data_IF_531301943638
#
_entry.id   IF_531301943638
#
_cell.length_a   1.000
_cell.length_b   1.000
_cell.length_c   1.000
_cell.angle_alpha   90.00
_cell.angle_beta   90.00
_cell.angle_gamma   90.00
#
_symmetry.space_group_name_H-M   'P 1'
#
loop_
_entity.id
_entity.type
_entity.pdbx_description
1 polymer ?
#
# COMPACT_ATOMS: atom_id res chain seq x y z
N UNK A 1 14.90 -7.71 -39.49
CA UNK A 1 15.50 -7.75 -37.94
C UNK A 1 13.82 -7.38 -37.25
N UNK A 2 14.22 -7.71 -36.23
CA UNK A 2 12.78 -7.66 -35.39
C UNK A 2 13.08 -6.76 -34.23
N UNK A 3 12.72 -5.34 -34.62
CA UNK A 3 13.00 -4.45 -33.35
C UNK A 3 12.24 -4.49 -32.41
N UNK A 4 12.92 -5.35 -31.22
CA UNK A 4 12.49 -5.66 -30.20
C UNK A 4 12.47 -4.21 -29.63
N UNK A 5 11.32 -3.07 -29.49
CA UNK A 5 10.92 -2.33 -28.83
C UNK A 5 11.13 -1.87 -26.82
N UNK A 6 11.81 -1.30 -26.28
CA UNK A 6 11.99 -1.68 -24.84
C UNK A 6 10.71 -1.45 -24.20
N UNK A 7 9.58 -2.75 -23.96
CA UNK A 7 8.38 -2.39 -23.09
C UNK A 7 8.66 -1.45 -21.84
N UNK A 8 7.88 -0.33 -22.40
CA UNK A 8 7.12 0.95 -21.18
C UNK A 8 7.14 0.11 -19.66
N UNK A 9 7.93 0.50 -18.84
CA UNK A 9 7.41 -0.03 -17.89
C UNK A 9 6.71 0.80 -17.09
N UNK A 10 4.54 0.52 -17.44
CA UNK A 10 4.21 1.10 -16.62
C UNK A 10 3.85 0.17 -15.27
N UNK A 11 4.11 1.30 -14.37
CA UNK A 11 3.34 0.46 -13.06
C UNK A 11 1.95 0.73 -13.33
N UNK A 12 1.23 -0.57 -14.02
CA UNK A 12 0.05 -0.78 -13.74
C UNK A 12 -0.44 -1.27 -12.31
N UNK A 13 -1.54 -0.49 -12.20
CA UNK A 13 -2.29 -1.03 -10.93
C UNK A 13 -3.03 -2.47 -11.07
N UNK A 14 -1.52 -3.51 -10.54
CA UNK A 14 -2.72 -4.48 -10.27
C UNK A 14 -3.85 -4.58 -9.33
N UNK A 15 -4.68 -4.15 -8.94
CA UNK A 15 -6.20 -3.71 -8.74
C UNK A 15 -5.58 -4.81 -7.32
N UNK A 16 -5.29 -3.78 -5.72
CA UNK A 16 -5.68 -4.11 -4.17
C UNK A 16 -7.23 -3.47 -3.95
N UNK A 17 -7.97 -3.85 -4.81
CA UNK A 17 -9.23 -3.28 -4.19
C UNK A 17 -9.89 -4.06 -3.00
N UNK A 18 -9.39 -2.89 -1.46
CA UNK A 18 -9.82 -3.66 -0.19
C UNK A 18 -11.14 -2.22 -0.28
N UNK A 19 -12.15 -2.51 -0.33
CA UNK A 19 -13.47 -1.21 -0.39
C UNK A 19 -13.49 -1.10 1.29
N UNK A 20 -13.21 -0.20 1.44
CA UNK A 20 -13.30 1.06 3.00
C UNK A 20 -14.47 2.04 2.27
N UNK A 21 -15.56 1.77 2.30
CA UNK A 21 -16.49 3.04 2.52
C UNK A 21 -16.91 3.74 3.77
N UNK A 22 -16.88 4.69 4.34
CA UNK A 22 -17.32 5.39 5.30
C UNK A 22 -19.09 5.57 5.42
N UNK A 23 -19.75 5.42 6.20
CA UNK A 23 -20.95 5.91 6.68
C UNK A 23 -20.84 7.11 7.20
N UNK A 24 -21.94 8.54 7.34
CA UNK A 24 -21.81 9.98 8.16
C UNK A 24 -22.07 9.57 9.52
N UNK A 25 -22.17 10.40 10.52
CA UNK A 25 -22.53 10.30 12.05
C UNK A 25 -24.01 10.96 12.20
N UNK A 26 -24.56 10.13 13.48
CA UNK A 26 -25.67 10.65 13.51
C UNK A 26 -25.59 10.91 15.01
N UNK A 27 -25.88 12.05 14.79
CA UNK A 27 -26.18 13.14 16.54
C UNK A 27 -27.43 12.94 16.92
N UNK A 28 -28.02 12.80 18.30
CA UNK A 28 -29.21 12.56 18.89
C UNK A 28 -28.73 12.87 20.83
N UNK A 29 -28.04 13.96 20.81
CA UNK A 29 -28.38 14.74 22.32
C UNK A 29 -29.81 14.87 22.38
N UNK A 30 -30.71 14.14 23.27
CA UNK A 30 -31.67 14.90 24.12
C UNK A 30 -31.87 13.80 25.45
N UNK A 31 -31.95 14.12 26.18
CA UNK A 31 -32.38 13.40 27.26
C UNK A 31 -33.89 13.74 27.98
N UNK A 32 -34.98 12.90 28.66
CA UNK A 32 -36.21 13.38 28.52
C UNK A 32 -36.07 12.47 30.03
N UNK A 33 -36.36 13.25 31.36
CA UNK A 33 -36.62 13.08 32.43
C UNK A 33 -37.75 13.00 33.11
N UNK A 34 -38.16 11.85 33.43
CA UNK A 34 -39.47 11.35 33.90
C UNK A 34 -39.60 10.98 34.97
N UNK A 35 -39.94 11.75 36.16
CA UNK A 35 -40.97 11.34 37.44
C UNK A 35 -42.18 11.16 37.64
N UNK A 36 -42.17 9.83 37.78
CA UNK A 36 -43.86 9.48 38.69
C UNK A 36 -44.04 8.64 39.50
N UNK A 37 -44.41 9.52 40.93
CA UNK A 37 -44.94 8.48 41.85
C UNK A 37 -45.53 7.66 42.01
N UNK A 38 -44.74 5.91 42.27
CA UNK A 38 -45.78 4.78 42.84
C UNK A 38 -46.91 5.14 43.57
N UNK A 39 -48.09 4.94 43.92
CA UNK A 39 -48.78 4.69 45.22
C UNK A 39 -49.73 3.58 44.70
N UNK A 40 -48.77 2.98 45.97
CA UNK A 40 -49.72 1.19 45.98
C UNK A 40 -50.61 0.94 46.44
N UNK A 41 -51.83 -0.08 46.18
CA UNK A 41 -52.72 -0.46 46.30
C UNK A 41 -54.27 0.19 46.18
N UNK A 42 -54.82 -0.95 44.77
CA UNK A 42 -56.50 -1.12 44.17
C UNK A 42 -56.17 -1.90 43.34
N UNK A 43 -57.17 -2.90 43.70
CA UNK A 43 -57.20 -4.27 42.66
C UNK A 43 -57.69 -4.14 41.56
N UNK A 44 -57.36 -4.02 40.40
CA UNK A 44 -58.55 -3.84 38.85
C UNK A 44 -58.99 -5.31 38.76
N UNK A 45 -60.58 -5.29 39.08
CA UNK A 45 -61.77 -5.81 38.76
C UNK A 45 -61.99 -5.62 37.23
N UNK A 46 -61.69 -6.64 36.15
CA UNK A 46 -61.87 -6.63 34.99
C UNK A 46 -63.13 -7.35 34.59
N UNK A 47 -64.51 -6.38 34.93
CA UNK A 47 -65.64 -6.60 34.14
C UNK A 47 -65.55 -6.66 32.74
N UNK A 48 -65.37 -7.71 32.34
CA UNK A 48 -65.64 -7.44 30.98
C UNK A 48 -67.28 -8.25 30.31
N UNK A 49 -68.37 -7.27 29.76
CA UNK A 49 -69.63 -7.98 29.11
C UNK A 49 -69.15 -9.39 27.78
N UNK A 50 -70.02 -9.97 27.67
CA UNK A 50 -70.26 -10.61 27.09
C UNK A 50 -70.29 -10.88 25.82
N UNK A 51 -69.38 -11.26 24.73
CA UNK A 51 -69.37 -11.10 23.10
C UNK A 51 -70.38 -10.80 22.67
N UNK A 52 -71.57 -11.39 23.23
CA UNK A 52 -73.37 -11.37 22.13
C UNK A 52 -73.54 -10.18 22.54
N UNK A 53 -73.17 -9.14 23.51
CA UNK A 53 -74.29 -8.23 23.63
C UNK A 53 -73.50 -6.29 22.54
N UNK A 54 -72.33 -6.67 21.99
CA UNK A 54 -71.47 -5.80 21.83
C UNK A 54 -72.00 -5.29 20.46
N UNK A 55 -71.53 -4.22 20.26
CA UNK A 55 -72.20 -2.95 18.96
C UNK A 55 -71.29 -3.60 18.11
N UNK A 56 -70.99 -3.56 16.63
CA UNK A 56 -70.36 -3.61 15.90
C UNK A 56 -69.23 -2.72 15.58
N UNK A 57 -69.44 -1.68 16.29
CA UNK A 57 -68.29 -0.50 16.27
C UNK A 57 -67.23 -0.90 17.65
N UNK A 58 -68.28 -1.55 18.52
CA UNK A 58 -66.85 -1.76 19.68
C UNK A 58 -65.84 -3.16 19.59
N UNK A 59 -66.61 -4.36 18.27
CA UNK A 59 -66.08 -5.67 17.64
C UNK A 59 -64.54 -5.11 16.93
N UNK A 60 -65.02 -3.94 15.85
CA UNK A 60 -64.13 -3.49 15.24
C UNK A 60 -63.06 -2.83 16.09
N UNK A 61 -63.68 -1.68 17.38
CA UNK A 61 -62.38 -1.39 18.39
C UNK A 61 -61.76 -1.95 18.81
N UNK A 62 -61.97 -2.99 19.21
CA UNK A 62 -61.60 -4.55 20.06
C UNK A 62 -60.47 -4.94 18.76
N UNK A 63 -60.91 -4.96 17.92
CA UNK A 63 -59.65 -5.86 17.23
C UNK A 63 -58.94 -5.12 16.62
N UNK A 64 -59.02 -3.89 16.45
CA UNK A 64 -57.82 -2.42 16.34
C UNK A 64 -57.09 -2.66 17.33
N UNK A 65 -57.27 -2.58 18.89
CA UNK A 65 -56.63 -2.45 19.91
C UNK A 65 -55.85 -3.73 20.39
N UNK A 66 -56.87 -5.05 19.60
CA UNK A 66 -55.59 -6.21 19.79
C UNK A 66 -54.66 -6.26 19.04
N UNK A 67 -55.28 -5.61 17.19
CA UNK A 67 -54.00 -5.65 16.29
C UNK A 67 -52.66 -4.72 16.87
N UNK A 68 -53.22 -3.49 17.33
CA UNK A 68 -52.16 -2.69 17.74
C UNK A 68 -51.12 -2.87 19.09
N UNK A 69 -52.16 -4.16 20.00
CA UNK A 69 -51.18 -4.36 21.11
C UNK A 69 -50.55 -6.00 20.58
N UNK A 70 -50.45 -6.37 19.58
CA UNK A 70 -49.55 -7.12 19.10
C UNK A 70 -48.70 -6.82 18.04
N UNK A 71 -48.70 -5.60 17.38
CA UNK A 71 -47.92 -4.46 17.03
C UNK A 71 -46.90 -4.30 18.13
N UNK A 72 -47.16 -3.62 19.25
CA UNK A 72 -46.25 -3.20 20.23
C UNK A 72 -45.47 -4.27 20.68
N UNK A 73 -46.69 -5.63 21.04
CA UNK A 73 -45.42 -6.98 21.54
C UNK A 73 -44.69 -7.37 20.70
N UNK A 74 -44.85 -7.25 19.05
CA UNK A 74 -44.07 -7.76 18.11
C UNK A 74 -42.14 -6.72 18.13
N UNK A 75 -42.90 -5.36 18.29
CA UNK A 75 -41.80 -4.17 18.42
C UNK A 75 -40.70 -4.32 19.38
N UNK A 76 -41.76 -4.77 20.71
CA UNK A 76 -41.09 -4.94 22.01
C UNK A 76 -40.08 -6.19 21.92
N UNK A 77 -40.78 -6.86 21.66
CA UNK A 77 -39.88 -8.42 21.30
C UNK A 77 -38.61 -8.11 20.29
N UNK A 78 -38.79 -7.48 19.27
CA UNK A 78 -37.37 -7.62 18.20
C UNK A 78 -36.66 -6.05 19.09
N UNK A 79 -37.13 -5.20 20.13
CA UNK A 79 -36.01 -4.67 20.86
C UNK A 79 -35.54 -5.43 21.66
N UNK A 80 -35.86 -6.41 22.44
CA UNK A 80 -35.68 -7.07 23.57
C UNK A 80 -34.03 -7.92 22.38
N UNK A 81 -34.42 -8.49 21.61
CA UNK A 81 -33.58 -9.20 20.45
C UNK A 81 -32.51 -8.29 19.87
N UNK A 82 -32.77 -7.51 19.90
CA UNK A 82 -31.82 -6.15 19.87
C UNK A 82 -30.94 -6.26 21.02
N UNK A 83 -31.28 -5.93 22.06
CA UNK A 83 -30.46 -5.40 23.19
C UNK A 83 -29.59 -6.98 23.71
N UNK A 84 -30.34 -8.21 23.01
CA UNK A 84 -29.42 -9.15 23.38
C UNK A 84 -28.05 -9.08 22.78
N UNK A 85 -28.57 -9.00 21.73
CA UNK A 85 -27.15 -9.03 20.40
C UNK A 85 -26.06 -7.94 21.14
N UNK A 86 -26.74 -6.24 21.24
CA UNK A 86 -25.26 -5.52 21.87
C UNK A 86 -24.65 -5.75 23.15
N UNK A 87 -25.31 -6.48 23.68
CA UNK A 87 -24.48 -6.85 25.03
C UNK A 87 -23.76 -7.73 25.12
N UNK A 88 -24.19 -8.79 24.10
CA UNK A 88 -22.69 -9.88 23.43
C UNK A 88 -21.84 -8.99 22.96
N UNK A 89 -22.26 -8.28 22.10
CA UNK A 89 -20.98 -7.71 21.53
C UNK A 89 -20.61 -6.79 21.72
N UNK A 90 -21.15 -6.06 23.04
CA UNK A 90 -20.59 -4.88 24.22
C UNK A 90 -19.68 -5.84 25.30
N UNK A 91 -19.59 -7.38 25.37
CA UNK A 91 -19.02 -8.58 26.21
C UNK A 91 -17.85 -8.78 25.45
N UNK A 92 -17.89 -9.11 24.43
CA UNK A 92 -17.08 -9.11 23.51
C UNK A 92 -15.94 -8.45 23.13
N UNK A 93 -16.62 -6.85 22.72
CA UNK A 93 -15.74 -5.69 22.43
C UNK A 93 -15.00 -5.28 24.04
N UNK A 94 -15.33 -5.60 25.19
CA UNK A 94 -14.69 -5.53 26.26
C UNK A 94 -13.75 -6.57 26.45
N UNK A 95 -13.68 -7.51 26.05
CA UNK A 95 -12.82 -9.12 25.68
C UNK A 95 -11.50 -8.51 24.67
N UNK A 96 -11.86 -8.63 23.05
CA UNK A 96 -11.53 -8.43 22.34
C UNK A 96 -11.18 -6.88 21.58
N UNK A 97 -10.43 -6.63 20.91
CA UNK A 97 -10.20 -5.76 19.73
C UNK A 97 -11.45 -6.09 18.75
N UNK A 98 -12.41 -5.07 18.23
CA UNK A 98 -12.63 -5.28 17.21
C UNK A 98 -13.09 -3.80 16.35
N UNK A 99 -12.19 -2.92 16.69
CA UNK A 99 -12.06 -2.09 15.58
C UNK A 99 -11.46 -2.47 14.08
N UNK A 100 -12.09 -1.81 13.43
CA UNK A 100 -11.84 -2.05 11.59
C UNK A 100 -10.32 -2.64 11.41
N UNK A 101 -9.26 -1.48 12.31
CA UNK A 101 -7.94 -1.77 11.92
C UNK A 101 -7.62 -3.50 12.37
N UNK A 102 -7.83 -3.61 13.74
CA UNK A 102 -7.45 -5.37 14.69
C UNK A 102 -8.34 -6.21 13.54
N UNK A 103 -9.48 -6.02 13.13
CA UNK A 103 -10.02 -6.88 12.49
C UNK A 103 -9.28 -7.21 11.25
N UNK A 104 -9.13 -5.99 10.27
CA UNK A 104 -7.87 -6.36 9.53
C UNK A 104 -7.02 -6.61 9.46
N UNK A 105 -6.16 -6.13 10.53
CA UNK A 105 -4.62 -6.60 10.82
C UNK A 105 -4.82 -8.18 11.37
N UNK A 106 -5.87 -8.95 11.90
CA UNK A 106 -6.19 -10.05 12.80
C UNK A 106 -6.39 -10.96 11.16
N UNK A 107 -7.11 -10.26 10.24
CA UNK A 107 -7.14 -11.08 9.13
C UNK A 107 -6.06 -11.37 8.28
N UNK A 108 -5.56 -10.56 7.94
CA UNK A 108 -3.85 -10.35 7.07
C UNK A 108 -2.90 -11.51 8.26
N UNK A 109 -2.85 -11.69 9.30
CA UNK A 109 -2.21 -12.23 10.16
C UNK A 109 -2.88 -13.88 9.84
N UNK A 110 -3.89 -14.04 10.37
CA UNK A 110 -4.39 -15.21 9.50
C UNK A 110 -4.39 -15.97 8.22
N UNK A 111 -4.45 -14.96 7.52
CA UNK A 111 -3.80 -15.58 5.36
C UNK A 111 -2.37 -15.81 5.64
N UNK A 112 -1.89 -15.06 5.82
CA UNK A 112 -0.20 -15.31 5.69
C UNK A 112 0.16 -17.24 6.36
N UNK A 113 -0.34 -17.04 7.64
CA UNK A 113 -0.05 -18.01 8.43
C UNK A 113 -0.47 -19.78 7.33
N UNK A 114 0.54 -20.31 7.60
CA UNK A 114 0.19 -22.11 7.29
C UNK A 114 -0.24 -22.70 8.99
N UNK A 115 -1.28 -22.93 9.30
CA UNK A 115 -1.83 -23.45 11.03
C UNK A 115 -1.62 -24.92 10.52
N UNK A 116 -1.45 -25.90 9.36
CA UNK A 116 -0.85 -27.12 9.75
C UNK A 116 0.75 -27.78 10.12
N UNK A 117 1.33 -26.78 10.01
CA UNK A 117 2.99 -27.02 10.60
C UNK A 117 2.92 -26.06 12.24
N UNK A 118 3.57 -27.38 12.81
CA UNK A 118 4.00 -26.73 14.55
C UNK A 118 4.65 -25.40 14.24
N UNK A 119 4.48 -24.92 15.01
CA UNK A 119 5.05 -23.67 15.33
C UNK A 119 6.61 -24.08 16.51
N UNK A 120 6.34 -24.91 16.72
CA UNK A 120 7.62 -25.05 17.55
C UNK A 120 8.90 -25.71 16.76
N UNK A 121 8.34 -26.47 15.28
CA UNK A 121 9.14 -27.01 14.57
C UNK A 121 9.76 -26.29 13.48
N UNK A 122 8.89 -25.68 12.96
CA UNK A 122 8.92 -24.32 11.68
C UNK A 122 8.25 -22.65 12.13
N UNK A 123 8.56 -22.35 12.65
CA UNK A 123 7.78 -21.43 12.78
C UNK A 123 7.79 -20.40 11.82
N UNK A 124 8.65 -20.25 10.83
CA UNK A 124 8.76 -19.28 10.10
C UNK A 124 7.31 -19.79 8.68
N UNK A 125 7.74 -21.13 8.20
CA UNK A 125 6.63 -21.96 7.09
C UNK A 125 4.84 -21.45 7.94
N UNK A 126 5.42 -21.95 9.76
CA UNK A 126 3.98 -21.62 10.36
C UNK A 126 3.45 -19.94 10.09
N UNK A 127 4.35 -19.19 10.35
CA UNK A 127 3.58 -18.01 10.15
C UNK A 127 3.51 -17.07 8.76
N UNK A 128 4.36 -17.88 7.82
CA UNK A 128 4.25 -16.94 6.51
C UNK A 128 4.38 -18.07 4.95
N UNK A 129 3.79 -19.34 5.29
CA UNK A 129 3.55 -20.43 4.86
C UNK A 129 2.42 -20.44 4.15
N UNK A 130 1.21 -19.48 4.34
CA UNK A 130 0.24 -19.19 3.55
C UNK A 130 0.41 -18.25 2.49
N UNK A 131 1.10 -17.26 3.47
CA UNK A 131 1.77 -15.65 2.32
C UNK A 131 2.52 -16.47 1.43
N UNK A 132 3.32 -16.77 1.42
CA UNK A 132 4.04 -17.92 0.30
C UNK A 132 3.28 -18.19 -0.89
N UNK A 133 2.57 -18.89 -0.51
CA UNK A 133 1.75 -20.20 -1.58
C UNK A 133 0.96 -19.29 -2.47
N UNK A 134 0.51 -17.72 -1.77
CA UNK A 134 -0.40 -16.76 -2.33
C UNK A 134 0.09 -15.52 -2.88
N UNK A 135 1.83 -15.74 -2.79
CA UNK A 135 2.63 -14.42 -3.44
C UNK A 135 3.64 -15.07 -4.34
N UNK A 136 3.58 -16.09 -5.62
CA UNK A 136 4.59 -16.04 -5.85
C UNK A 136 5.49 -14.76 -6.72
N UNK A 137 7.03 -15.16 -6.84
CA UNK A 137 7.42 -13.88 -6.79
C UNK A 137 6.89 -13.17 -8.59
N UNK A 138 6.78 -12.22 -8.60
CA UNK A 138 5.90 -11.76 -9.74
C UNK A 138 7.05 -11.61 -11.42
N UNK A 139 6.87 -11.06 -12.06
CA UNK A 139 7.77 -11.05 -13.06
C UNK A 139 8.82 -10.12 -13.50
N UNK A 140 9.95 -9.78 -13.38
CA UNK A 140 11.15 -8.61 -13.31
C UNK A 140 11.52 -8.49 -12.04
N UNK A 141 10.85 -9.56 -10.91
CA UNK A 141 11.79 -9.45 -9.31
C UNK A 141 12.28 -10.59 -9.28
N UNK A 142 13.38 -10.86 -8.47
CA UNK A 142 14.32 -12.03 -7.67
C UNK A 142 13.66 -12.06 -6.61
N UNK A 143 13.09 -11.56 -5.82
CA UNK A 143 13.04 -12.13 -4.93
C UNK A 143 11.08 -10.87 -4.19
N UNK A 144 9.92 -11.89 -3.29
CA UNK A 144 9.13 -11.39 -3.26
C UNK A 144 9.06 -11.44 -1.72
N UNK A 145 8.57 -10.17 -0.93
CA UNK A 145 8.18 -9.91 0.70
C UNK A 145 7.81 -8.88 0.90
N UNK A 146 7.72 -8.71 2.36
CA UNK A 146 7.22 -6.95 2.89
C UNK A 146 7.93 -6.59 2.55
N UNK A 147 9.08 -6.09 2.27
CA UNK A 147 9.96 -4.79 2.20
C UNK A 147 9.60 -4.50 0.26
N UNK A 148 9.51 -5.73 -0.01
CA UNK A 148 9.33 -5.10 -1.94
C UNK A 148 8.07 -4.62 -2.24
N UNK A 149 6.69 -5.19 -1.44
CA UNK A 149 5.64 -4.94 -1.28
C UNK A 149 5.55 -3.10 -0.79
N UNK A 150 6.15 -3.35 0.14
CA UNK A 150 6.16 -1.36 0.78
C UNK A 150 7.16 -0.77 -0.39
N UNK A 151 8.34 -0.66 -0.44
CA UNK A 151 8.93 -0.55 -1.68
C UNK A 151 7.91 0.51 -2.90
N UNK A 152 7.32 -0.90 -3.66
CA UNK A 152 6.21 -0.90 -4.75
C UNK A 152 5.30 0.49 -4.31
N UNK A 153 4.50 0.25 -3.21
CA UNK A 153 3.63 0.98 -2.65
C UNK A 153 4.32 2.35 -2.72
N UNK A 154 5.55 2.90 -1.96
CA UNK A 154 6.19 4.00 -1.73
C UNK A 154 6.27 4.47 -3.13
N UNK A 155 6.99 3.86 -3.91
CA UNK A 155 7.27 4.05 -5.27
C UNK A 155 6.23 4.62 -6.72
N UNK A 156 4.74 4.37 -5.86
CA UNK A 156 3.45 4.40 -6.17
C UNK A 156 3.00 5.89 -5.81
N UNK A 157 3.47 5.94 -4.48
CA UNK A 157 3.12 6.94 -3.77
C UNK A 157 3.81 8.43 -4.33
N UNK A 158 5.39 8.05 -4.88
CA UNK A 158 6.42 9.20 -5.33
C UNK A 158 5.77 9.33 -6.81
N UNK A 159 5.66 8.07 -7.65
CA UNK A 159 5.31 8.52 -8.53
C UNK A 159 3.99 9.52 -8.73
N UNK A 160 3.08 9.45 -8.14
CA UNK A 160 1.75 10.12 -7.64
C UNK A 160 1.98 11.58 -7.25
N UNK A 161 3.07 12.03 -6.76
CA UNK A 161 3.43 12.89 -6.21
C UNK A 161 4.04 14.13 -7.52
N UNK A 162 4.92 13.16 -7.82
CA UNK A 162 5.60 14.22 -9.20
C UNK A 162 4.81 14.06 -10.51
N UNK A 163 3.82 13.69 -10.72
CA UNK A 163 3.00 13.54 -11.60
C UNK A 163 1.88 14.59 -11.99
N UNK A 164 2.06 15.33 -10.12
CA UNK A 164 1.06 16.72 -10.28
C UNK A 164 1.17 17.93 -11.18
N UNK A 165 0.28 18.73 -11.37
CA UNK A 165 1.04 19.77 -12.18
C UNK A 165 2.05 20.96 -11.78
N UNK A 166 2.95 21.41 -12.49
CA UNK A 166 4.38 22.09 -11.70
C UNK A 166 3.70 22.92 -10.76
N UNK A 167 2.62 24.26 -11.19
CA UNK A 167 2.19 25.00 -9.97
C UNK A 167 1.55 24.88 -8.76
N UNK A 168 1.46 23.14 -8.39
CA UNK A 168 1.70 22.30 -7.41
C UNK A 168 3.03 22.48 -6.01
N UNK A 169 4.01 22.61 -6.92
CA UNK A 169 5.47 22.76 -6.36
C UNK A 169 5.41 23.68 -5.44
N UNK A 170 6.34 23.93 -4.55
CA UNK A 170 6.44 25.00 -4.04
C UNK A 170 8.37 25.32 -3.57
N UNK A 171 9.29 24.34 -4.29
CA UNK A 171 10.60 24.78 -4.19
C UNK A 171 11.16 24.16 -5.40
N UNK A 172 12.24 25.15 -5.44
CA UNK A 172 12.84 24.45 -6.87
C UNK A 172 13.53 23.31 -6.71
N UNK A 173 13.90 22.60 -6.01
CA UNK A 173 14.08 21.67 -5.32
C UNK A 173 13.03 20.73 -5.71
N UNK A 174 11.72 20.46 -5.84
CA UNK A 174 10.70 19.64 -6.09
C UNK A 174 10.85 19.70 -7.70
N UNK A 175 10.63 20.95 -8.17
CA UNK A 175 10.42 20.87 -9.56
C UNK A 175 11.39 20.00 -10.20
N UNK A 176 12.92 20.44 -9.62
CA UNK A 176 14.51 19.65 -10.30
C UNK A 176 13.75 18.11 -10.00
N UNK A 177 13.51 17.86 -9.01
CA UNK A 177 12.84 16.37 -9.30
C UNK A 177 12.08 15.63 -9.72
N UNK A 178 10.71 16.26 -10.55
CA UNK A 178 10.07 16.12 -11.13
C UNK A 178 10.67 16.04 -12.51
N UNK A 179 11.30 17.27 -13.12
CA UNK A 179 11.79 17.28 -14.26
C UNK A 179 12.93 15.95 -14.65
N UNK A 180 13.88 15.96 -13.92
CA UNK A 180 14.44 14.25 -13.63
C UNK A 180 13.81 13.25 -13.66
N UNK A 181 12.43 13.21 -13.19
CA UNK A 181 11.74 11.75 -13.12
C UNK A 181 11.31 11.77 -14.38
N UNK A 182 10.78 13.20 -14.95
CA UNK A 182 10.23 13.27 -16.51
C UNK A 182 11.21 13.11 -17.41
N UNK A 183 12.31 13.35 -17.35
CA UNK A 183 13.35 13.40 -18.57
C UNK A 183 13.51 11.71 -18.19
N UNK A 184 13.59 10.88 -17.18
CA UNK A 184 13.37 9.44 -16.97
C UNK A 184 12.33 8.90 -17.68
N UNK A 185 11.25 9.48 -17.72
CA UNK A 185 9.83 8.58 -18.29
C UNK A 185 9.97 8.55 -19.62
N UNK A 186 10.90 9.85 -20.12
CA UNK A 186 10.92 9.61 -21.95
C UNK A 186 9.50 9.88 -22.61
N UNK A 187 8.59 10.94 -22.00
CA UNK A 187 7.38 10.94 -22.56
C UNK A 187 7.84 11.04 -23.99
N UNK A 188 8.60 12.27 -24.29
CA UNK A 188 8.52 12.61 -25.66
C UNK A 188 9.88 11.57 -26.79
N UNK A 189 10.16 10.41 -26.47
CA UNK A 189 10.93 9.79 -26.92
C UNK A 189 12.23 10.21 -27.10
N UNK A 190 12.70 11.09 -26.04
CA UNK A 190 14.03 11.95 -26.40
C UNK A 190 15.34 10.97 -26.48
N UNK A 191 15.20 9.97 -25.24
CA UNK A 191 15.92 8.70 -25.13
C UNK A 191 15.99 7.57 -26.26
N UNK A 192 15.18 7.26 -27.06
CA UNK A 192 14.89 6.30 -27.55
C UNK A 192 15.52 7.28 -29.21
N UNK A 193 15.39 8.28 -29.42
CA UNK A 193 15.64 9.05 -30.48
C UNK A 193 17.03 9.18 -30.71
N UNK A 194 17.47 9.73 -29.42
CA UNK A 194 18.92 10.09 -29.27
C UNK A 194 20.23 8.54 -29.72
N UNK A 195 19.49 7.54 -28.85
CA UNK A 195 20.31 6.27 -29.22
C UNK A 195 21.18 6.11 -28.17
N UNK A 196 22.54 5.61 -28.57
CA UNK A 196 23.65 5.49 -28.16
C UNK A 196 24.54 6.41 -28.08
N UNK A 197 24.14 7.92 -28.73
CA UNK A 197 24.51 8.67 -29.38
C UNK A 197 25.48 9.50 -28.12
N UNK A 198 24.78 9.80 -26.84
CA UNK A 198 25.42 10.28 -25.62
C UNK A 198 26.57 9.52 -25.46
N UNK A 199 26.22 8.32 -25.01
CA UNK A 199 27.19 6.93 -24.45
C UNK A 199 28.11 7.37 -25.02
N UNK A 200 27.92 7.51 -26.44
CA UNK A 200 29.58 7.40 -27.60
C UNK A 200 30.22 8.75 -27.86
N UNK A 201 29.32 9.74 -27.49
CA UNK A 201 30.05 10.78 -27.21
C UNK A 201 31.19 11.40 -25.71
N UNK A 202 30.40 10.14 -24.87
CA UNK A 202 31.30 10.74 -23.42
C UNK A 202 31.94 9.53 -23.71
N UNK A 203 32.14 8.11 -24.13
CA UNK A 203 33.57 7.44 -24.82
C UNK A 203 34.31 8.05 -25.37
N UNK A 204 34.36 8.96 -26.37
CA UNK A 204 35.45 10.04 -27.29
C UNK A 204 35.83 10.45 -26.62
N UNK A 205 35.02 11.71 -25.63
CA UNK A 205 35.37 12.03 -24.56
C UNK A 205 36.63 11.96 -23.57
N UNK A 206 36.11 10.43 -22.83
CA UNK A 206 36.85 9.98 -22.02
C UNK A 206 38.34 9.51 -22.82
N UNK A 207 38.42 9.72 -24.35
CA UNK A 207 39.42 9.55 -25.17
C UNK A 207 39.74 7.56 -24.99
N UNK A 208 38.82 7.00 -24.62
CA UNK A 208 38.61 5.46 -24.60
C UNK A 208 38.70 5.01 -26.01
N UNK A 209 40.45 4.46 -26.05
CA UNK A 209 41.09 4.64 -28.21
C UNK A 209 40.60 3.04 -28.50
N UNK A 210 39.59 2.48 -27.88
CA UNK A 210 38.98 1.24 -28.68
C UNK A 210 37.36 1.69 -29.72
N UNK A 211 38.02 1.54 -30.66
CA UNK A 211 37.02 2.05 -32.04
C UNK A 211 36.19 0.31 -31.31
N UNK A 212 34.95 0.35 -30.78
CA UNK A 212 34.02 -0.31 -31.03
C UNK A 212 33.67 -1.41 -32.17
N UNK A 213 33.75 -0.52 -33.21
CA UNK A 213 33.43 -0.94 -34.40
C UNK A 213 34.76 -1.88 -35.19
N UNK A 214 35.74 -1.97 -34.42
CA UNK A 214 36.80 -2.73 -35.32
C UNK A 214 36.74 -4.01 -34.17
N UNK A 215 36.16 -4.03 -33.51
CA UNK A 215 36.10 -4.73 -32.31
C UNK A 215 35.82 -6.58 -33.45
N UNK A 216 36.38 -7.43 -34.20
CA UNK A 216 36.38 -8.33 -34.79
C UNK A 216 36.07 -7.59 -36.38
N UNK A 217 36.03 -7.02 -37.13
CA UNK A 217 35.60 -6.25 -38.31
C UNK A 217 37.77 -6.37 -39.02
N UNK A 218 38.26 -6.97 -38.91
CA UNK A 218 39.31 -6.94 -39.80
C UNK A 218 40.53 -6.60 -39.88
N UNK A 219 41.28 -6.15 -38.31
CA UNK A 219 42.88 -5.64 -38.53
C UNK A 219 42.91 -5.67 -36.48
N UNK A 220 42.67 -6.95 -35.81
CA UNK A 220 43.26 -6.66 -34.44
C UNK A 220 42.75 -8.11 -34.03
N UNK A 221 43.89 -9.43 -34.51
CA UNK A 221 43.92 -10.57 -34.27
C UNK A 221 44.55 -10.70 -32.86
N UNK A 222 44.75 -12.34 -32.71
CA UNK A 222 45.40 -12.07 -31.53
C UNK A 222 46.56 -11.76 -31.27
N UNK A 223 46.86 -11.01 -30.74
CA UNK A 223 49.03 -10.41 -30.94
C UNK A 223 48.62 -9.14 -31.68
N UNK A 224 47.69 -8.33 -32.72
CA UNK A 224 47.88 -7.26 -32.56
C UNK A 224 47.70 -6.01 -31.78
N UNK A 225 48.89 -5.25 -31.50
CA UNK A 225 48.77 -4.49 -29.92
C UNK A 225 47.64 -3.76 -29.74
N UNK A 226 47.49 -3.69 -28.60
CA UNK A 226 46.40 -3.23 -27.83
C UNK A 226 47.05 -1.39 -27.97
N UNK A 227 47.82 -0.75 -28.71
CA UNK A 227 48.38 0.08 -28.75
C UNK A 227 47.69 1.28 -28.52
N UNK A 228 47.38 1.86 -27.29
CA UNK A 228 47.06 3.16 -26.67
C UNK A 228 47.01 4.13 -27.56
N UNK A 229 46.34 4.78 -27.55
CA UNK A 229 46.17 6.20 -28.37
C UNK A 229 47.39 6.65 -28.39
N UNK A 230 48.47 7.50 -28.91
CA UNK A 230 49.52 8.43 -28.55
C UNK A 230 48.96 9.40 -27.66
N UNK A 231 49.05 9.59 -26.25
CA UNK A 231 49.00 10.60 -25.35
C UNK A 231 47.94 9.75 -23.92
N UNK A 232 48.07 8.73 -24.41
CA UNK A 232 47.79 8.04 -23.07
C UNK A 232 47.82 8.26 -21.94
N UNK A 233 47.05 8.23 -21.23
CA UNK A 233 47.42 8.21 -19.40
C UNK A 233 47.03 7.83 -18.88
N UNK A 234 47.31 6.33 -17.90
CA UNK A 234 46.30 5.68 -17.30
C UNK A 234 45.93 6.51 -15.75
N UNK A 235 46.94 7.81 -15.24
CA UNK A 235 46.29 8.24 -14.19
C UNK A 235 45.09 8.88 -14.66
N UNK A 236 45.49 9.91 -15.48
CA UNK A 236 44.32 10.84 -15.75
C UNK A 236 42.93 9.97 -16.38
N UNK A 237 42.68 8.80 -16.74
CA UNK A 237 41.86 8.12 -17.25
C UNK A 237 41.04 7.40 -15.76
N UNK A 238 41.85 7.06 -14.91
CA UNK A 238 41.24 6.77 -13.32
C UNK A 238 40.70 8.35 -13.10
N UNK A 239 41.46 9.07 -13.03
CA UNK A 239 40.68 10.31 -12.49
C UNK A 239 39.52 10.48 -13.36
N UNK A 240 39.70 11.18 -14.50
CA UNK A 240 38.18 11.28 -15.40
C UNK A 240 36.81 10.02 -15.18
N UNK A 241 37.15 8.92 -14.81
CA UNK A 241 36.25 7.45 -14.21
C UNK A 241 35.57 7.89 -13.01
N UNK A 242 37.16 8.54 -11.61
CA UNK A 242 36.19 8.75 -10.68
C UNK A 242 35.35 10.24 -10.48
N UNK A 243 35.64 11.05 -11.29
CA UNK A 243 35.17 12.34 -11.67
C UNK A 243 33.48 11.62 -11.89
N UNK A 244 33.39 10.88 -12.81
CA UNK A 244 32.38 10.04 -13.02
C UNK A 244 31.34 9.34 -12.21
N UNK A 245 31.81 9.18 -10.93
CA UNK A 245 31.82 8.44 -9.51
C UNK A 245 31.69 6.48 -10.15
N UNK A 246 32.60 6.32 -10.78
CA UNK A 246 32.89 5.29 -11.43
C UNK A 246 34.25 4.61 -10.67
N UNK A 247 33.91 3.62 -9.95
CA UNK A 247 35.45 3.32 -9.24
C UNK A 247 36.32 1.76 -9.50
N UNK A 248 37.27 2.40 -10.35
CA UNK A 248 37.79 1.95 -11.45
C UNK A 248 39.53 1.63 -10.51
N UNK A 249 40.16 0.45 -10.71
CA UNK A 249 40.94 -0.49 -9.24
C UNK A 249 40.77 -0.23 -7.91
N UNK A 250 40.47 1.47 -7.60
CA UNK A 250 40.21 1.32 -6.18
C UNK A 250 38.80 2.74 -6.44
N UNK A 251 38.38 2.23 -5.13
CA UNK A 251 37.55 3.11 -4.66
C UNK A 251 37.77 4.27 -3.66
N UNK A 252 37.55 5.66 -4.49
CA UNK A 252 37.75 6.82 -3.52
C UNK A 252 36.63 7.47 -2.96
N UNK A 253 36.54 7.79 -1.66
CA UNK A 253 35.50 8.62 -1.53
C UNK A 253 35.53 9.21 0.32
N UNK A 254 34.90 10.40 0.85
CA UNK A 254 35.09 11.46 1.83
C UNK A 254 33.71 10.61 2.54
N UNK A 255 34.07 10.13 3.96
CA UNK A 255 33.43 9.62 4.87
C UNK A 255 34.36 9.56 6.52
N UNK A 256 33.58 9.43 7.38
CA UNK A 256 33.65 9.90 8.75
C UNK A 256 35.18 9.01 9.16
N UNK A 257 35.76 9.55 9.59
CA UNK A 257 36.85 9.29 10.54
C UNK A 257 36.51 8.20 11.62
N UNK A 258 36.57 7.02 11.56
CA UNK A 258 36.48 5.72 12.83
C UNK A 258 37.00 6.12 13.72
N UNK A 259 37.96 7.23 13.94
CA UNK A 259 38.71 7.97 15.41
C UNK A 259 38.48 9.31 15.68
N UNK A 260 37.42 9.54 14.79
CA UNK A 260 36.89 11.12 14.97
C UNK A 260 36.18 11.24 14.38
N UNK A 261 34.84 11.06 14.26
CA UNK A 261 33.45 11.23 14.06
C UNK A 261 33.05 12.73 13.99
N UNK A 262 33.77 13.72 14.34
CA UNK A 262 33.90 15.14 13.73
C UNK A 262 34.20 15.35 12.63
N UNK A 263 35.17 14.66 12.23
CA UNK A 263 36.09 14.85 10.95
C UNK A 263 36.12 14.14 9.96
N UNK A 264 36.18 14.00 8.12
CA UNK A 264 36.26 13.43 7.30
C UNK A 264 37.37 13.15 6.73
N UNK A 265 37.53 11.84 6.29
CA UNK A 265 38.82 11.40 5.45
C UNK A 265 38.86 10.97 4.40
N UNK A 266 39.68 11.03 3.24
CA UNK A 266 39.68 9.83 2.17
C UNK A 266 39.92 8.37 2.72
N UNK A 267 38.94 7.79 1.35
CA UNK A 267 39.36 5.92 2.19
C UNK A 267 38.93 5.19 0.75
#
# INVERSE_FOLDING_TARGET
MSSQGYKRTNFEEDDYASNGGTPPPVDFTHSVDFRGTVNSGGGLHLGLPSWKQRTTQEKVLLILVAALALVVIILSGVMALTDAKVKDLEALNKKFCLTPECVNIASTMLSAMDRTVDPCEDFYTYACGGWMKNNPIPPGHSRWGTFDLMTTKNMLVMKNALDKPDKEFTSTAELKSKHYFLSCMDEDKLIETAGAQPFLDLLRGLGWGVNISQWGAGGAGPGQGWELPGGWNLNKRVEDLHLLSLGVFFSVYVSEDAKNSSANILQ
#
